data_IF_529583092557
#
_entry.id   IF_529583092557
#
_cell.length_a   1.000
_cell.length_b   1.000
_cell.length_c   1.000
_cell.angle_alpha   90.00
_cell.angle_beta   90.00
_cell.angle_gamma   90.00
#
_symmetry.space_group_name_H-M   'P 1'
#
loop_
_entity.id
_entity.type
_entity.pdbx_description
1 polymer ?
#
# COMPACT_ATOMS: atom_id res chain seq x y z
N UNK A 1 -3.70 13.28 9.82
CA UNK A 1 -2.49 12.53 10.07
C UNK A 1 -1.76 12.10 9.43
N UNK A 2 -0.39 11.53 10.00
CA UNK A 2 0.93 11.02 8.86
C UNK A 2 0.67 9.43 8.06
N UNK A 3 0.90 9.19 7.13
CA UNK A 3 1.04 7.76 6.45
C UNK A 3 2.40 7.79 6.09
N UNK A 4 2.38 6.76 5.64
CA UNK A 4 3.96 6.05 4.70
C UNK A 4 3.95 5.18 3.54
N UNK A 5 4.96 5.58 2.60
CA UNK A 5 4.63 4.60 1.30
C UNK A 5 6.32 4.54 1.57
N UNK A 6 6.69 3.26 1.05
CA UNK A 6 8.04 3.31 0.43
C UNK A 6 7.73 2.96 -1.23
N UNK A 7 8.19 3.28 -2.18
CA UNK A 7 8.62 3.21 -3.60
C UNK A 7 9.89 3.37 -4.03
N UNK A 8 10.15 2.72 -5.58
CA UNK A 8 10.99 3.17 -6.27
C UNK A 8 11.26 5.27 -6.31
N UNK A 9 12.22 5.10 -6.50
CA UNK A 9 12.38 6.69 -6.24
C UNK A 9 11.86 7.29 -7.37
N UNK A 10 12.21 6.78 -8.62
CA UNK A 10 10.90 6.94 -10.31
C UNK A 10 9.35 7.68 -10.02
N UNK A 11 8.77 6.83 -8.90
CA UNK A 11 7.44 6.90 -8.49
C UNK A 11 6.66 7.85 -6.89
N UNK A 12 8.21 8.53 -7.08
CA UNK A 12 8.30 9.44 -5.46
C UNK A 12 8.06 10.87 -5.13
N UNK A 13 7.90 11.21 -6.79
CA UNK A 13 7.87 12.67 -6.66
C UNK A 13 6.25 12.92 -6.67
N UNK A 14 5.62 12.00 -6.80
CA UNK A 14 3.80 12.28 -6.43
C UNK A 14 3.03 10.97 -6.16
N UNK A 15 1.75 11.16 -6.07
CA UNK A 15 0.86 10.32 -5.93
C UNK A 15 0.57 9.72 -6.58
N UNK A 16 1.44 8.54 -7.20
CA UNK A 16 1.34 8.04 -8.10
C UNK A 16 0.40 6.53 -7.99
N UNK A 17 -0.38 6.12 -8.64
CA UNK A 17 -0.73 4.32 -8.09
C UNK A 17 -1.04 3.73 -9.49
N UNK A 18 -0.81 2.53 -9.71
CA UNK A 18 0.15 1.89 -11.18
C UNK A 18 -1.11 1.25 -11.94
N UNK A 19 -2.45 1.27 -10.60
CA UNK A 19 -3.26 0.25 -11.42
C UNK A 19 -3.31 -0.84 -11.60
N UNK A 20 -2.35 -1.71 -11.71
CA UNK A 20 -2.07 -3.01 -11.07
C UNK A 20 -2.72 -3.16 -10.05
N UNK A 21 -3.84 -4.68 -10.44
CA UNK A 21 -4.13 -5.36 -9.34
C UNK A 21 -3.23 -5.87 -7.70
N UNK A 22 -4.22 -5.21 -6.47
CA UNK A 22 -3.29 -5.77 -5.41
C UNK A 22 -4.03 -6.25 -4.35
N UNK A 23 -3.96 -6.56 -3.42
CA UNK A 23 -4.57 -7.16 -2.22
C UNK A 23 -6.33 -6.20 -1.81
N UNK A 24 -6.56 -4.65 -2.22
CA UNK A 24 -7.68 -4.54 -2.06
C UNK A 24 -7.97 -3.49 -3.21
N UNK A 25 -7.90 -3.85 -4.84
CA UNK A 25 -7.54 -3.25 -5.82
C UNK A 25 -8.15 -4.27 -6.90
N UNK A 26 -8.46 -3.94 -7.94
CA UNK A 26 -8.51 -4.79 -9.21
C UNK A 26 -8.00 -4.09 -10.00
N UNK A 27 -7.72 -4.68 -11.33
CA UNK A 27 -6.93 -4.04 -12.10
C UNK A 27 -7.67 -2.74 -12.78
N UNK A 28 -7.14 -1.95 -13.26
CA UNK A 28 -7.18 -0.53 -13.50
C UNK A 28 -8.45 0.23 -13.04
N UNK A 29 -7.99 -0.39 -11.26
CA UNK A 29 -8.02 0.68 -9.96
C UNK A 29 -7.33 1.31 -9.43
N UNK A 30 -7.00 2.16 -9.59
CA UNK A 30 -6.21 3.25 -9.07
C UNK A 30 -5.92 3.78 -7.85
N UNK A 31 -5.30 2.88 -6.98
CA UNK A 31 -5.39 2.93 -5.23
C UNK A 31 -3.99 2.88 -4.81
N UNK A 32 -3.65 4.04 -4.01
CA UNK A 32 -2.36 4.32 -2.98
C UNK A 32 -2.77 3.56 -1.78
N UNK A 33 -1.78 2.71 -1.76
CA UNK A 33 -1.43 2.05 -0.40
C UNK A 33 -0.22 2.25 0.64
N UNK A 34 -0.71 2.84 1.60
CA UNK A 34 0.43 3.82 2.51
C UNK A 34 0.31 2.62 3.59
N UNK A 35 1.00 2.65 4.48
CA UNK A 35 0.99 1.97 6.29
C UNK A 35 1.10 3.35 7.32
N UNK A 36 0.61 2.77 8.15
CA UNK A 36 0.60 3.84 9.51
C UNK A 36 2.16 4.11 10.29
N UNK A 37 2.93 3.13 9.90
CA UNK A 37 4.51 3.49 10.11
C UNK A 37 5.27 3.05 8.90
N UNK A 38 6.89 4.02 9.14
CA UNK A 38 7.88 3.78 7.64
C UNK A 38 8.13 2.17 8.37
N UNK A 39 7.94 1.04 9.96
CA UNK A 39 8.73 -0.04 9.92
C UNK A 39 7.49 -0.74 9.36
N UNK A 40 6.19 -0.81 8.84
CA UNK A 40 4.90 -1.25 8.38
C UNK A 40 5.46 -1.39 6.83
N UNK A 41 5.41 0.04 6.48
CA UNK A 41 6.09 0.31 4.81
C UNK A 41 6.98 -0.77 4.42
N UNK A 42 7.70 -0.81 5.34
CA UNK A 42 8.96 -1.62 5.17
C UNK A 42 8.53 -2.98 5.16
N UNK A 43 8.55 -3.69 5.93
CA UNK A 43 7.79 -4.86 6.52
C UNK A 43 6.76 -5.26 4.69
N UNK A 44 5.70 -4.45 4.41
CA UNK A 44 4.88 -4.83 3.12
C UNK A 44 5.77 -4.70 1.97
N UNK A 45 6.86 -3.54 1.92
CA UNK A 45 7.47 -3.96 0.49
C UNK A 45 9.00 -4.03 0.27
N UNK A 46 9.69 -4.25 1.25
CA UNK A 46 10.96 -4.82 1.00
C UNK A 46 11.15 -6.47 0.87
N UNK A 47 10.33 -7.12 2.49
CA UNK A 47 10.19 -8.01 2.88
C UNK A 47 9.23 -9.00 2.30
N UNK A 48 8.23 -8.26 2.03
CA UNK A 48 7.00 -9.10 0.58
C UNK A 48 7.48 -9.68 -0.78
N UNK A 49 8.40 -8.67 -1.36
CA UNK A 49 9.21 -8.88 -2.52
C UNK A 49 10.56 -9.73 -2.62
N UNK A 50 10.81 -10.64 -1.41
CA UNK A 50 11.88 -11.71 -1.22
C UNK A 50 13.41 -11.04 -2.20
N UNK A 51 13.53 -9.77 -2.15
CA UNK A 51 14.33 -9.42 -2.53
C UNK A 51 14.90 -8.69 -3.85
N UNK A 52 13.80 -9.02 -4.71
CA UNK A 52 13.88 -8.83 -6.12
C UNK A 52 13.57 -7.05 -6.46
N UNK A 53 14.54 -6.54 -6.84
CA UNK A 53 14.47 -4.73 -7.17
C UNK A 53 15.23 -4.13 -5.38
N UNK A 54 15.74 -4.88 -4.48
CA UNK A 54 17.30 -4.71 -3.35
C UNK A 54 18.07 -3.60 -3.99
N UNK A 55 18.23 -3.88 -5.38
CA UNK A 55 19.77 -3.14 -5.89
C UNK A 55 18.90 -1.58 -6.09
N UNK A 56 17.94 -1.25 -6.76
CA UNK A 56 16.77 -0.42 -7.28
C UNK A 56 17.06 0.99 -5.81
N UNK A 57 17.04 2.70 -6.29
CA UNK A 57 16.75 3.75 -5.21
C UNK A 57 15.26 3.67 -4.59
N UNK A 58 15.09 3.35 -3.35
CA UNK A 58 13.60 3.27 -2.91
C UNK A 58 13.95 4.89 -1.87
N UNK A 59 13.19 5.42 -2.00
CA UNK A 59 12.29 6.70 -0.94
C UNK A 59 11.29 6.33 -0.03
N UNK A 60 11.40 6.87 0.98
CA UNK A 60 10.20 7.31 1.63
C UNK A 60 9.38 8.39 1.24
N UNK A 61 8.07 8.00 0.92
CA UNK A 61 6.58 9.08 0.99
C UNK A 61 6.27 9.48 2.49
N UNK A 62 6.10 10.58 3.36
CA UNK A 62 5.38 10.79 3.72
C UNK A 62 4.00 11.95 3.45
N UNK A 63 3.19 10.90 3.96
CA UNK A 63 1.62 11.71 3.10
C UNK A 63 1.03 12.34 4.44
N UNK A 64 0.83 13.80 4.08
CA UNK A 64 0.09 13.88 4.98
C UNK A 64 -1.51 14.16 4.83
N UNK A 65 -2.59 13.36 5.40
CA UNK A 65 -3.83 13.03 5.65
C UNK A 65 -4.55 14.48 5.84
N UNK A 66 -5.19 15.03 5.66
CA UNK A 66 -5.99 16.39 6.16
C UNK A 66 -6.96 15.83 7.15
N UNK A 67 -7.23 16.58 8.06
CA UNK A 67 -8.37 16.18 9.35
C UNK A 67 -9.61 16.29 8.46
N UNK A 68 -9.93 17.47 7.38
CA UNK A 68 -11.18 17.21 6.99
C UNK A 68 -11.42 16.43 5.90
N UNK A 69 -10.81 15.35 5.45
CA UNK A 69 -11.00 13.83 5.10
C UNK A 69 -11.60 13.16 5.49
N UNK A 70 -12.57 12.89 4.99
CA UNK A 70 -13.44 11.38 5.26
C UNK A 70 -12.85 10.28 5.58
N UNK A 71 -12.36 9.33 6.79
CA UNK A 71 -12.23 7.99 6.90
C UNK A 71 -12.88 7.26 7.11
N UNK A 72 -13.21 5.89 6.20
CA UNK A 72 -14.16 4.80 6.61
C UNK A 72 -12.93 3.90 7.00
N UNK A 73 -13.31 3.79 8.29
CA UNK A 73 -12.82 2.56 9.35
C UNK A 73 -13.14 0.81 8.66
N UNK A 74 -12.34 0.11 8.52
CA UNK A 74 -12.50 -1.22 8.33
C UNK A 74 -12.36 -2.11 9.36
N UNK A 75 -13.22 -2.69 9.82
CA UNK A 75 -12.66 -3.49 11.14
C UNK A 75 -12.36 -5.51 10.91
N UNK A 76 -11.69 -5.83 11.77
CA UNK A 76 -12.01 -7.25 11.30
C UNK A 76 -13.10 -8.12 11.14
N UNK A 77 -14.36 -7.43 11.86
CA UNK A 77 -15.40 -8.55 11.86
C UNK A 77 -16.22 -7.92 10.66
N UNK A 78 -15.81 -6.66 9.90
CA UNK A 78 -16.56 -6.69 8.58
C UNK A 78 -15.81 -7.14 7.61
N UNK A 79 -14.48 -7.82 7.38
CA UNK A 79 -13.45 -8.46 6.82
C UNK A 79 -14.52 -9.88 6.11
N UNK A 80 -14.17 -10.16 5.00
CA UNK A 80 -14.87 -11.99 4.54
C UNK A 80 -13.94 -12.38 4.87
N UNK A 81 -14.57 -13.83 5.89
CA UNK A 81 -13.74 -14.97 6.23
C UNK A 81 -12.40 -15.07 5.09
N UNK A 82 -11.91 -15.48 5.31
CA UNK A 82 -10.06 -15.63 4.82
C UNK A 82 -9.31 -14.58 3.94
N UNK A 83 -9.85 -13.41 4.43
CA UNK A 83 -9.30 -12.14 3.58
C UNK A 83 -7.81 -12.37 3.92
N UNK A 84 -6.89 -12.68 4.53
CA UNK A 84 -6.00 -12.34 4.84
C UNK A 84 -5.14 -13.53 4.12
N UNK A 85 -5.40 -15.08 3.67
CA UNK A 85 -4.74 -15.76 2.94
C UNK A 85 -4.67 -15.38 1.46
N UNK A 86 -3.50 -15.79 1.02
CA UNK A 86 -2.83 -14.56 -0.42
C UNK A 86 -3.43 -15.51 -1.59
N UNK A 87 -4.67 -16.13 -1.35
CA UNK A 87 -5.70 -16.33 -2.34
C UNK A 87 -6.38 -14.96 -3.05
N UNK A 88 -5.82 -14.69 -4.52
CA UNK A 88 -6.40 -14.22 -5.49
C UNK A 88 -7.47 -14.38 -5.25
N UNK A 89 -8.61 -12.57 -5.16
CA UNK A 89 -9.68 -12.24 -5.41
C UNK A 89 -9.98 -13.71 -6.58
N UNK A 90 -10.97 -14.41 -5.88
CA UNK A 90 -11.48 -15.52 -6.87
C UNK A 90 -12.82 -15.12 -6.64
N UNK A 91 -13.15 -13.92 -7.55
CA UNK A 91 -14.29 -13.51 -8.25
C UNK A 91 -13.84 -12.79 -9.62
#
# INVERSE_FOLDING_TARGET
MLVYRICLAKYADDLFASGYRARWNFKDQFVIYTAATRALACLENVVHRSGEGLTDQFRVLVIEVPDDVLIEEITPTQLPVNWEKASRYAV
#
